data_IF_854857675456
#
_entry.id   IF_854857675456
#
_cell.length_a   1.000
_cell.length_b   1.000
_cell.length_c   1.000
_cell.angle_alpha   90.00
_cell.angle_beta   90.00
_cell.angle_gamma   90.00
#
_symmetry.space_group_name_H-M   'P 1'
#
loop_
_entity.id
_entity.type
_entity.pdbx_description
1 polymer ?
#
# COMPACT_ATOMS: atom_id res chain seq x y z
N UNK A 1 -20.09 -3.54 -39.87
CA UNK A 1 -19.21 -4.41 -40.05
C UNK A 1 -17.75 -3.94 -39.73
N UNK A 2 -17.70 -2.66 -39.64
CA UNK A 2 -16.40 -1.95 -39.38
C UNK A 2 -16.31 -1.46 -37.25
N UNK A 3 -17.68 -1.62 -36.97
CA UNK A 3 -17.78 -1.10 -35.63
C UNK A 3 -17.38 -2.03 -35.19
N UNK A 4 -17.94 -3.23 -35.08
CA UNK A 4 -17.81 -4.54 -34.48
C UNK A 4 -16.48 -5.27 -34.26
N UNK A 5 -15.53 -5.11 -35.47
CA UNK A 5 -14.36 -5.38 -35.74
C UNK A 5 -13.36 -4.35 -35.02
N UNK A 6 -13.81 -3.07 -34.52
CA UNK A 6 -12.86 -1.85 -33.85
C UNK A 6 -13.30 -2.33 -32.49
N UNK A 7 -14.40 -2.76 -31.86
CA UNK A 7 -14.94 -3.17 -30.54
C UNK A 7 -13.96 -4.49 -30.31
N UNK A 8 -14.18 -5.45 -31.01
CA UNK A 8 -12.94 -6.27 -30.67
C UNK A 8 -11.83 -6.75 -30.82
N UNK A 9 -10.97 -5.69 -31.59
CA UNK A 9 -9.97 -5.18 -31.89
C UNK A 9 -9.38 -4.41 -30.40
N UNK A 10 -10.06 -3.66 -29.79
CA UNK A 10 -10.14 -2.95 -28.47
C UNK A 10 -10.03 -3.94 -26.73
N UNK A 11 -11.17 -4.51 -27.17
CA UNK A 11 -11.24 -5.86 -26.13
C UNK A 11 -9.75 -6.63 -25.88
N UNK A 12 -9.23 -6.85 -27.32
CA UNK A 12 -8.35 -7.23 -27.45
C UNK A 12 -6.84 -6.90 -27.23
N UNK A 13 -6.85 -5.78 -27.40
CA UNK A 13 -5.95 -4.89 -26.71
C UNK A 13 -5.95 -4.70 -25.15
N UNK A 14 -7.26 -4.36 -24.57
CA UNK A 14 -7.50 -4.17 -23.04
C UNK A 14 -6.94 -5.82 -22.32
N UNK A 15 -7.02 -6.37 -23.19
CA UNK A 15 -7.18 -8.29 -22.57
C UNK A 15 -5.01 -8.44 -22.56
N UNK A 16 -4.34 -7.82 -23.32
CA UNK A 16 -3.11 -7.99 -23.76
C UNK A 16 -2.77 -7.16 -22.56
N UNK A 17 -3.19 -6.06 -22.17
CA UNK A 17 -2.30 -4.74 -21.43
C UNK A 17 -2.85 -5.52 -19.76
N UNK A 18 -3.67 -6.42 -19.74
CA UNK A 18 -4.44 -6.76 -18.57
C UNK A 18 -3.85 -8.14 -17.61
N UNK A 19 -2.96 -8.85 -19.11
CA UNK A 19 -2.24 -9.63 -18.94
C UNK A 19 -0.67 -9.24 -18.77
N UNK A 20 -0.28 -8.24 -19.26
CA UNK A 20 0.68 -7.94 -18.97
C UNK A 20 0.95 -7.01 -17.46
N UNK A 21 0.13 -6.66 -17.07
CA UNK A 21 -0.01 -5.73 -16.02
C UNK A 21 0.29 -7.04 -14.88
N UNK A 22 -0.44 -8.44 -15.06
CA UNK A 22 -0.65 -9.58 -14.35
C UNK A 22 0.56 -9.97 -14.36
N UNK A 23 1.33 -10.44 -15.13
CA UNK A 23 2.67 -10.91 -15.60
C UNK A 23 3.71 -10.07 -14.63
N UNK A 24 3.70 -8.75 -15.08
CA UNK A 24 4.78 -7.83 -14.64
C UNK A 24 4.44 -7.51 -12.75
N UNK A 25 3.30 -7.72 -12.34
CA UNK A 25 3.00 -7.98 -10.84
C UNK A 25 3.07 -8.96 -10.14
N UNK A 26 2.52 -10.74 -10.75
CA UNK A 26 3.12 -11.78 -10.36
C UNK A 26 4.52 -11.74 -10.37
N UNK A 27 5.57 -10.96 -11.53
CA UNK A 27 6.90 -11.39 -10.90
C UNK A 27 7.71 -9.90 -9.87
N UNK A 28 6.88 -9.04 -9.74
CA UNK A 28 7.33 -7.78 -8.78
C UNK A 28 6.92 -8.29 -7.21
N UNK A 29 5.57 -9.12 -7.19
CA UNK A 29 5.41 -10.10 -5.86
C UNK A 29 6.18 -10.92 -5.45
N UNK A 30 6.26 -11.73 -6.35
CA UNK A 30 7.25 -13.31 -6.37
C UNK A 30 8.49 -12.50 -5.55
N UNK A 31 9.37 -11.18 -6.68
CA UNK A 31 10.53 -11.03 -6.32
C UNK A 31 10.32 -10.21 -4.73
N UNK A 32 9.83 -9.39 -4.09
CA UNK A 32 9.78 -9.07 -2.98
C UNK A 32 9.24 -10.07 -1.81
N UNK A 33 8.74 -11.05 -2.33
CA UNK A 33 8.61 -12.02 -1.56
C UNK A 33 10.11 -13.09 -0.92
N UNK A 34 10.25 -13.38 -2.03
CA UNK A 34 12.10 -13.53 -2.19
C UNK A 34 12.79 -12.88 -1.35
N UNK A 35 13.35 -11.72 -1.93
CA UNK A 35 14.11 -10.79 -1.33
C UNK A 35 13.93 -10.45 0.53
N UNK A 36 12.86 -10.42 0.72
CA UNK A 36 12.40 -10.24 2.09
C UNK A 36 12.44 -11.84 2.93
N UNK A 37 12.31 -13.13 2.41
CA UNK A 37 12.90 -14.74 2.97
C UNK A 37 14.28 -14.62 3.01
N UNK A 38 15.31 -13.84 2.17
CA UNK A 38 16.96 -13.38 2.28
C UNK A 38 16.99 -12.85 3.41
N UNK A 39 16.19 -11.47 3.93
CA UNK A 39 16.30 -10.55 5.38
C UNK A 39 16.86 -9.52 4.35
N UNK A 40 16.43 -9.52 2.92
CA UNK A 40 16.82 -8.40 2.16
C UNK A 40 15.88 -7.00 2.16
N UNK A 41 16.36 -6.61 2.86
CA UNK A 41 14.74 -5.42 3.03
C UNK A 41 15.21 -3.77 2.52
N UNK A 42 16.37 -3.55 1.72
CA UNK A 42 16.07 -2.80 0.42
C UNK A 42 15.11 -2.87 -0.32
N UNK A 43 14.57 -4.34 -0.80
CA UNK A 43 13.18 -4.82 -2.02
C UNK A 43 12.53 -3.18 -1.34
N UNK A 44 11.98 -3.58 -0.06
CA UNK A 44 10.99 -2.82 0.44
C UNK A 44 11.23 -1.56 0.04
N UNK A 45 11.92 -0.62 0.17
CA UNK A 45 12.39 0.88 0.27
C UNK A 45 12.16 1.09 -1.56
N UNK A 46 12.88 -0.08 -2.48
CA UNK A 46 12.23 0.66 -3.93
C UNK A 46 11.06 0.15 -4.31
N UNK A 47 10.25 -0.40 -3.50
CA UNK A 47 8.77 -0.71 -3.81
C UNK A 47 8.09 0.19 -3.07
N UNK A 48 8.27 1.04 -2.20
CA UNK A 48 7.58 2.03 -1.56
C UNK A 48 8.09 2.82 -2.32
N UNK A 49 8.67 2.78 -3.33
CA UNK A 49 9.09 4.48 -4.22
C UNK A 49 8.00 4.34 -5.42
N UNK A 50 8.06 2.68 -6.36
CA UNK A 50 8.06 2.13 -7.34
C UNK A 50 6.02 2.18 -7.30
N UNK A 51 6.09 2.42 -6.14
CA UNK A 51 4.21 2.28 -5.51
C UNK A 51 3.39 3.65 -5.68
N UNK A 52 4.41 4.36 -6.02
CA UNK A 52 3.75 5.96 -5.52
C UNK A 52 3.05 6.44 -6.26
N UNK A 53 2.98 6.12 -8.24
CA UNK A 53 2.32 6.34 -9.12
C UNK A 53 1.03 5.75 -8.44
N UNK A 54 0.85 4.10 -8.61
CA UNK A 54 -0.12 3.70 -8.33
C UNK A 54 -0.90 3.87 -7.31
N UNK A 55 -0.70 4.12 -6.06
CA UNK A 55 -0.95 4.06 -4.81
C UNK A 55 -1.53 6.38 -4.56
N UNK A 56 -1.15 6.97 -5.75
CA UNK A 56 -1.24 8.03 -6.04
C UNK A 56 -2.92 8.04 -6.52
N UNK A 57 -2.92 7.34 -7.92
CA UNK A 57 -3.75 7.23 -8.56
C UNK A 57 -5.48 6.45 -7.86
N UNK A 58 -5.28 5.77 -7.07
CA UNK A 58 -5.72 5.01 -6.50
C UNK A 58 -6.54 5.72 -5.09
N UNK A 59 -5.82 6.09 -4.14
CA UNK A 59 -6.02 7.41 -3.61
C UNK A 59 -6.50 8.79 -3.37
N UNK A 60 -6.39 8.78 -5.23
CA UNK A 60 -6.73 10.68 -5.53
C UNK A 60 -5.87 11.08 -4.96
N UNK A 61 -4.45 11.28 -4.47
CA UNK A 61 -3.56 11.81 -3.78
C UNK A 61 -2.12 12.13 -4.54
N UNK A 62 -2.37 13.33 -5.19
CA UNK A 62 -1.42 13.13 -6.43
C UNK A 62 -0.22 13.78 -6.26
N UNK A 63 0.46 14.08 -4.50
CA UNK A 63 1.59 14.61 -4.21
C UNK A 63 1.80 13.65 -2.87
N UNK A 64 1.97 12.32 -3.55
CA UNK A 64 2.45 11.21 -2.73
C UNK A 64 3.86 11.23 -2.52
N UNK A 65 4.80 11.24 -1.29
CA UNK A 65 5.98 11.07 -1.41
C UNK A 65 6.82 10.04 -0.29
N UNK A 66 7.60 9.34 -0.34
CA UNK A 66 8.36 8.62 -0.13
C UNK A 66 8.83 9.45 1.17
N UNK A 67 8.37 9.47 2.24
CA UNK A 67 8.94 9.64 3.73
C UNK A 67 10.44 9.47 3.88
N UNK A 68 10.92 8.89 3.71
CA UNK A 68 11.88 8.31 3.95
C UNK A 68 13.16 9.31 3.03
N UNK A 69 12.52 9.77 1.82
CA UNK A 69 13.43 10.81 1.18
C UNK A 69 13.35 12.16 2.01
N UNK A 70 12.30 12.22 3.07
CA UNK A 70 12.77 13.58 3.77
C UNK A 70 13.66 13.30 5.34
N UNK A 71 12.82 12.33 5.94
CA UNK A 71 13.92 12.16 7.38
C UNK A 71 13.96 10.05 6.90
N UNK A 72 15.45 9.85 6.85
CA UNK A 72 15.79 8.62 7.11
C UNK A 72 14.80 8.36 8.09
N UNK A 73 14.12 6.66 8.10
CA UNK A 73 13.48 5.88 8.78
C UNK A 73 12.36 6.59 9.86
N UNK A 74 11.67 7.01 8.19
CA UNK A 74 10.14 7.94 9.08
C UNK A 74 9.50 6.90 9.96
N UNK A 75 8.83 7.23 11.04
CA UNK A 75 7.99 6.30 11.82
C UNK A 75 7.16 5.90 11.39
N UNK A 76 7.12 4.65 11.68
CA UNK A 76 5.93 3.65 11.34
C UNK A 76 5.05 3.77 10.13
N UNK A 77 5.29 5.23 8.91
CA UNK A 77 4.65 5.15 7.30
C UNK A 77 5.79 5.55 6.54
N UNK A 78 5.42 4.93 5.33
CA UNK A 78 6.81 5.32 4.32
C UNK A 78 6.12 6.37 3.67
N UNK A 79 4.85 6.70 3.20
CA UNK A 79 4.50 7.48 2.44
C UNK A 79 3.63 8.41 2.91
N UNK A 80 3.67 9.86 2.66
CA UNK A 80 2.51 10.67 2.74
C UNK A 80 2.11 12.21 1.86
N UNK A 81 1.18 12.51 2.21
CA UNK A 81 0.93 13.88 1.46
C UNK A 81 0.11 14.55 2.49
N UNK A 82 0.80 15.44 3.05
CA UNK A 82 0.07 16.59 3.84
C UNK A 82 -1.05 17.57 3.60
N UNK A 83 -1.04 17.48 2.02
CA UNK A 83 -1.95 18.55 1.51
C UNK A 83 -3.53 17.63 1.68
N UNK A 84 -3.55 16.42 1.43
CA UNK A 84 -4.41 15.30 1.42
C UNK A 84 -4.97 14.61 2.72
N UNK A 85 -3.56 14.63 3.35
CA UNK A 85 -4.00 14.34 5.19
C UNK A 85 -3.87 12.78 4.87
N UNK A 86 -3.40 11.97 4.26
CA UNK A 86 -2.88 10.53 3.70
C UNK A 86 -1.72 10.16 4.16
N UNK A 87 -1.50 9.12 5.10
CA UNK A 87 -0.16 8.59 5.20
C UNK A 87 -0.30 7.10 4.57
N UNK A 88 0.62 6.14 4.25
CA UNK A 88 0.63 4.78 3.34
C UNK A 88 1.82 4.13 4.21
N UNK A 89 1.28 3.29 4.82
CA UNK A 89 2.54 2.01 5.06
C UNK A 89 2.57 1.26 4.20
N UNK A 90 3.50 0.51 3.64
CA UNK A 90 3.38 -0.32 2.39
C UNK A 90 4.55 -1.46 3.06
N UNK A 91 4.29 -2.68 3.34
CA UNK A 91 4.18 -3.88 4.04
C UNK A 91 4.46 -4.83 3.02
N UNK A 92 5.76 -6.21 3.50
CA UNK A 92 5.50 -7.07 2.58
C UNK A 92 5.40 -8.52 3.15
N UNK A 93 4.92 -8.02 5.07
CA UNK A 93 4.61 -8.98 5.76
C UNK A 93 2.72 -8.49 6.45
N UNK A 94 2.54 -9.84 6.57
CA UNK A 94 0.46 -9.57 6.75
C UNK A 94 0.50 -9.35 8.34
N UNK A 95 0.96 -10.38 9.43
CA UNK A 95 0.08 -10.70 10.93
C UNK A 95 0.87 -9.38 11.69
N UNK A 96 2.28 -9.00 11.98
CA UNK A 96 2.77 -8.44 13.19
C UNK A 96 3.00 -6.72 12.70
N UNK A 97 2.71 -6.37 11.82
CA UNK A 97 3.40 -5.20 11.14
C UNK A 97 2.52 -4.03 11.43
N UNK A 98 1.27 -4.87 11.14
CA UNK A 98 -0.28 -3.65 11.36
C UNK A 98 0.11 -2.73 12.57
N UNK A 99 -0.27 -3.99 13.71
CA UNK A 99 -0.76 -3.43 15.16
C UNK A 99 0.67 -1.93 15.22
N UNK A 100 1.73 -2.92 15.16
CA UNK A 100 3.19 -1.94 15.53
C UNK A 100 3.07 -0.61 14.34
N UNK A 101 2.53 -0.76 13.31
CA UNK A 101 2.71 0.43 12.32
C UNK A 101 1.41 1.43 13.35
N UNK A 102 0.24 1.06 13.75
CA UNK A 102 -0.88 1.63 14.61
C UNK A 102 -0.26 2.34 16.20
N UNK A 103 0.53 1.45 16.45
CA UNK A 103 1.34 2.17 17.80
C UNK A 103 2.34 2.86 17.26
N UNK A 104 2.89 3.11 16.39
CA UNK A 104 4.27 4.16 16.09
C UNK A 104 3.53 5.28 15.78
N UNK A 105 2.26 5.04 15.09
CA UNK A 105 1.38 5.91 14.41
C UNK A 105 0.81 7.35 15.37
N UNK A 106 0.23 6.04 16.84
CA UNK A 106 -0.23 7.00 17.60
C UNK A 106 1.19 7.73 18.61
N UNK A 107 2.09 6.55 19.05
CA UNK A 107 3.35 7.43 19.60
C UNK A 107 3.89 8.16 19.24
N UNK A 108 4.02 8.51 17.51
CA UNK A 108 4.42 9.78 17.28
C UNK A 108 3.65 10.87 16.60
N UNK A 109 2.49 10.60 17.11
CA UNK A 109 1.51 12.01 17.09
C UNK A 109 1.46 12.19 15.76
N UNK A 110 1.22 11.08 14.66
CA UNK A 110 1.21 11.26 13.03
C UNK A 110 -0.62 11.23 12.93
N UNK A 111 -1.37 11.13 13.80
CA UNK A 111 -2.70 11.37 13.42
C UNK A 111 -2.69 13.15 13.45
N UNK A 112 -2.01 13.93 13.77
CA UNK A 112 -1.89 15.44 13.72
C UNK A 112 -1.59 15.81 13.03
N UNK A 113 -1.05 14.93 11.50
CA UNK A 113 -0.43 15.49 10.49
C UNK A 113 -1.42 15.05 9.20
N UNK A 114 -1.90 13.68 9.67
CA UNK A 114 -2.67 13.11 8.37
C UNK A 114 -3.61 12.03 9.13
N UNK A 115 -5.25 12.86 8.28
CA UNK A 115 -6.40 12.31 9.40
C UNK A 115 -6.84 10.65 8.73
N UNK A 116 -5.75 10.22 8.13
CA UNK A 116 -6.31 8.71 7.35
C UNK A 116 -4.76 7.93 6.67
N UNK A 117 -5.07 7.05 7.93
CA UNK A 117 -3.94 5.96 7.93
C UNK A 117 -4.02 4.88 7.14
N UNK A 118 -3.56 3.81 5.84
CA UNK A 118 -3.83 3.22 4.91
C UNK A 118 -2.48 1.86 4.67
N UNK A 119 -2.51 1.11 4.93
CA UNK A 119 -1.76 -0.10 5.42
C UNK A 119 -1.82 -1.03 3.48
N UNK A 120 -0.64 -1.20 2.91
CA UNK A 120 -0.65 -1.31 1.54
C UNK A 120 0.39 -2.76 1.49
N UNK A 121 -0.26 -4.21 1.61
CA UNK A 121 0.92 -4.99 1.72
C UNK A 121 1.07 -5.62 0.22
N UNK A 122 2.11 -5.76 0.02
CA UNK A 122 2.77 -5.86 -1.19
C UNK A 122 2.85 -7.48 -1.55
N UNK A 123 2.54 -8.98 -0.38
CA UNK A 123 1.69 -10.10 -0.52
C UNK A 123 0.92 -10.38 -0.28
N UNK A 124 0.03 -11.67 -0.68
CA UNK A 124 -1.15 -12.25 -0.80
C UNK A 124 -1.95 -12.36 0.69
N UNK A 125 -3.13 -11.98 0.23
CA UNK A 125 -3.84 -11.93 1.95
C UNK A 125 -3.70 -13.75 2.44
N UNK A 126 -3.22 -13.40 3.62
CA UNK A 126 -3.14 -15.18 4.53
C UNK A 126 -4.37 -15.27 5.18
N UNK A 127 -5.32 -14.72 6.16
CA UNK A 127 -6.17 -14.47 6.68
C UNK A 127 -7.48 -12.94 6.43
N UNK A 128 -8.55 -13.55 7.21
CA UNK A 128 -9.41 -12.11 7.49
C UNK A 128 -8.64 -11.54 9.01
N UNK A 129 -8.77 -10.36 8.66
CA UNK A 129 -8.22 -9.48 10.01
C UNK A 129 -9.08 -9.50 11.19
N UNK A 130 -8.99 -10.74 11.54
CA UNK A 130 -10.05 -10.76 12.79
C UNK A 130 -9.84 -9.66 13.67
N UNK A 131 -10.28 -8.60 13.78
CA UNK A 131 -10.33 -6.97 14.48
C UNK A 131 -9.81 -6.98 16.02
N UNK A 132 -8.95 -7.82 16.76
CA UNK A 132 -9.18 -7.63 18.20
C UNK A 132 -7.78 -7.01 18.34
N UNK A 133 -8.23 -6.00 19.13
CA UNK A 133 -6.71 -4.77 19.37
C UNK A 133 -6.92 -3.27 18.87
N UNK A 134 -7.37 -3.29 17.70
CA UNK A 134 -7.11 -2.18 16.74
C UNK A 134 -7.40 -1.17 17.50
N UNK A 135 -8.58 -0.98 17.75
CA UNK A 135 -9.69 0.08 18.49
C UNK A 135 -9.03 0.47 20.21
N UNK A 136 -8.14 -0.77 20.54
CA UNK A 136 -7.70 -0.33 21.99
C UNK A 136 -6.16 0.56 21.42
N UNK A 137 -5.57 -0.17 20.72
CA UNK A 137 -4.20 0.86 20.22
C UNK A 137 -4.85 2.40 19.92
N UNK A 138 -5.75 2.62 18.71
CA UNK A 138 -6.09 3.88 18.30
C UNK A 138 -6.37 4.44 19.02
N UNK A 139 -6.96 4.41 20.51
CA UNK A 139 -7.63 5.00 21.16
C UNK A 139 -8.67 6.59 21.45
N UNK A 140 -9.41 6.29 19.89
CA UNK A 140 -10.15 7.12 18.95
C UNK A 140 -8.96 8.28 18.98
N UNK A 141 -8.17 8.27 18.93
CA UNK A 141 -7.27 9.43 18.19
C UNK A 141 -7.28 9.97 16.84
N UNK A 142 -8.04 8.54 15.86
CA UNK A 142 -8.09 8.72 14.52
C UNK A 142 -8.75 7.72 13.64
N UNK A 143 -9.36 8.04 12.36
CA UNK A 143 -10.31 6.54 11.94
C UNK A 143 -9.80 5.68 11.15
N UNK A 144 -9.98 4.69 11.75
CA UNK A 144 -9.42 3.70 11.03
C UNK A 144 -10.35 2.21 10.71
N UNK A 145 -10.53 2.01 9.55
CA UNK A 145 -11.22 0.67 8.93
C UNK A 145 -10.77 -0.03 8.59
N UNK A 146 -9.63 -1.34 9.69
CA UNK A 146 -9.46 -2.65 8.99
C UNK A 146 -9.83 -2.70 7.62
N UNK A 147 -11.06 -2.78 7.36
CA UNK A 147 -11.90 -3.60 5.75
C UNK A 147 -11.62 -2.37 4.94
N UNK A 148 -11.31 -1.69 5.06
CA UNK A 148 -11.48 -0.57 3.62
C UNK A 148 -9.85 0.64 3.87
N UNK A 149 -9.43 -0.09 5.07
CA UNK A 149 -7.91 0.62 5.30
C UNK A 149 -6.31 -0.18 5.07
N UNK A 150 -7.16 -1.41 4.90
CA UNK A 150 -6.00 -2.54 4.92
C UNK A 150 -6.43 -3.04 3.83
N UNK A 151 -5.15 -2.77 2.64
CA UNK A 151 -5.28 -3.54 1.36
C UNK A 151 -4.34 -4.28 1.10
N UNK A 152 -4.66 -5.16 0.00
CA UNK A 152 -4.25 -6.81 0.13
C UNK A 152 -4.87 -7.00 -1.07
N UNK A 153 -3.94 -7.97 -1.79
CA UNK A 153 -4.61 -9.19 -3.10
C UNK A 153 -4.76 -10.57 -2.32
#
# INVERSE_FOLDING_TARGET
>A
MTTLLSVSLLILNLLDIQNRITELMTLFVTRVKSYTAMKRTYINHVSETILIPLLSEIYNCKNLKNLNSINANYPGVDLGNEKSRIAIQVTSTPDSTKKHTLEKFIAYKLYEKYDRLKIYIIAEKQKKYSGNGFQEIIDNKFEFNPDHDIIDY
#
